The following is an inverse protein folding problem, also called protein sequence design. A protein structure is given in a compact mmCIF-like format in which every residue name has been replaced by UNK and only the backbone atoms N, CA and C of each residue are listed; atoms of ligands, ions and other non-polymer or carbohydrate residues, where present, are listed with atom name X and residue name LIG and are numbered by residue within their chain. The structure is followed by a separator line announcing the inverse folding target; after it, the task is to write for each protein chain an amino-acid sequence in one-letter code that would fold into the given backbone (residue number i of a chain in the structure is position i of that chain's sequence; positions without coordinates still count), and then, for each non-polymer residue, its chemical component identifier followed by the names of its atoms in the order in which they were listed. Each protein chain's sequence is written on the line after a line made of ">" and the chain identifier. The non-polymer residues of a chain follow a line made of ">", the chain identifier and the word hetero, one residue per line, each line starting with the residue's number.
data_IF_800414331706
#
_entry.id   IF_800414331706
#
_cell.length_a   1.000
_cell.length_b   1.000
_cell.length_c   1.000
_cell.angle_alpha   90.00
_cell.angle_beta   90.00
_cell.angle_gamma   90.00
#
_symmetry.space_group_name_H-M   'P 1'
#
loop_
_entity.id
_entity.type
_entity.pdbx_description
1 polymer ?
#
# COMPACT_ATOMS: atom_id res chain seq x y z
N UNK A 1 -0.44 -20.72 6.00
CA UNK A 1 -1.03 -19.24 5.97
C UNK A 1 0.39 -18.80 5.30
N UNK A 2 0.30 -17.84 4.19
CA UNK A 2 1.86 -17.44 3.72
C UNK A 2 1.68 -15.84 3.98
N UNK A 3 2.84 -15.56 4.06
CA UNK A 3 3.63 -14.09 5.13
C UNK A 3 4.17 -13.01 3.99
N UNK A 4 3.30 -11.99 3.51
CA UNK A 4 4.63 -11.32 2.43
C UNK A 4 4.72 -9.57 3.18
N UNK A 5 5.35 -8.58 3.19
CA UNK A 5 5.68 -7.10 3.55
C UNK A 5 5.89 -6.46 2.59
N UNK A 6 5.21 -5.44 2.29
CA UNK A 6 5.67 -4.18 1.59
C UNK A 6 6.38 -3.16 2.86
N UNK A 7 7.64 -3.07 2.62
CA UNK A 7 8.25 -2.18 3.27
C UNK A 7 8.60 -0.71 2.55
N UNK A 8 8.05 0.15 2.97
CA UNK A 8 7.63 1.62 2.15
C UNK A 8 9.30 2.63 2.40
N UNK A 9 9.85 3.33 1.66
CA UNK A 9 11.01 3.97 1.98
C UNK A 9 10.27 5.01 1.06
N UNK A 10 10.45 6.50 1.95
CA UNK A 10 9.94 7.71 1.67
C UNK A 10 11.13 8.59 1.40
N UNK A 11 10.94 9.71 0.49
CA UNK A 11 12.05 10.76 0.71
C UNK A 11 11.19 11.81 0.41
N UNK A 12 10.79 12.52 1.51
CA UNK A 12 10.56 14.11 2.03
C UNK A 12 11.29 14.98 1.74
N UNK A 13 10.46 15.96 1.37
CA UNK A 13 11.52 17.53 1.36
C UNK A 13 12.97 17.59 2.70
N UNK A 14 13.75 18.40 2.38
CA UNK A 14 14.80 18.86 3.08
C UNK A 14 14.76 20.23 2.62
N UNK A 15 14.88 21.25 3.51
CA UNK A 15 14.94 22.61 3.63
C UNK A 15 13.86 23.06 2.47
N UNK A 16 12.65 22.51 2.03
CA UNK A 16 11.73 22.95 1.06
C UNK A 16 12.30 22.59 -0.13
N UNK A 17 13.23 21.60 -0.30
CA UNK A 17 13.75 20.92 -1.43
C UNK A 17 13.62 19.52 -1.72
N UNK A 18 13.29 18.91 -2.97
CA UNK A 18 13.27 17.80 -3.11
C UNK A 18 14.24 16.83 -2.46
N UNK A 19 14.03 15.57 -1.58
CA UNK A 19 15.22 14.71 -1.17
C UNK A 19 16.47 14.63 -2.50
N UNK A 20 17.77 14.86 -1.93
CA UNK A 20 18.20 14.28 -3.40
C UNK A 20 18.85 13.13 -3.60
N UNK A 21 18.67 12.55 -2.89
CA UNK A 21 19.15 10.62 -2.74
C UNK A 21 17.40 9.80 -3.03
N UNK A 22 16.66 10.39 -3.60
CA UNK A 22 15.53 9.69 -4.03
C UNK A 22 16.36 9.01 -5.03
N UNK A 23 15.99 7.71 -5.23
CA UNK A 23 16.55 6.92 -6.65
C UNK A 23 15.19 7.13 -7.74
N UNK A 24 16.18 6.69 -9.02
CA UNK A 24 15.48 6.97 -9.69
C UNK A 24 13.94 6.22 -10.64
N UNK A 25 14.15 5.40 -9.43
CA UNK A 25 12.95 4.67 -9.66
C UNK A 25 11.54 4.21 -8.54
N UNK A 26 11.81 5.72 -7.73
CA UNK A 26 10.97 6.13 -7.17
C UNK A 26 9.92 6.82 -7.26
N UNK A 27 8.71 6.78 -7.40
CA UNK A 27 7.50 6.93 -7.79
C UNK A 27 7.37 8.91 -6.95
N UNK A 28 6.74 9.50 -7.53
CA UNK A 28 6.16 10.93 -6.89
C UNK A 28 5.06 10.57 -6.20
N UNK A 29 4.76 10.70 -5.06
CA UNK A 29 3.59 11.13 -4.35
C UNK A 29 2.30 11.55 -5.38
N UNK A 30 1.44 11.53 -5.08
CA UNK A 30 0.27 11.59 -5.55
C UNK A 30 -0.53 12.97 -6.38
N UNK A 31 0.90 13.62 -7.08
CA UNK A 31 0.95 14.99 -7.78
C UNK A 31 0.49 16.30 -7.11
N UNK A 32 -0.70 15.98 -6.17
CA UNK A 32 -0.87 16.83 -5.23
C UNK A 32 -0.14 18.08 -5.20
N UNK A 33 -0.31 19.48 -4.96
CA UNK A 33 0.96 20.45 -4.54
C UNK A 33 1.80 20.12 -3.24
N UNK A 34 1.05 19.92 -2.64
CA UNK A 34 1.48 19.69 -0.97
C UNK A 34 2.69 18.32 -0.97
N UNK A 35 2.32 17.25 -1.79
CA UNK A 35 2.91 16.58 -2.16
C UNK A 35 4.16 16.35 -3.24
N UNK A 36 3.75 17.13 -3.88
CA UNK A 36 5.15 16.91 -4.95
C UNK A 36 6.43 17.00 -5.31
N UNK A 37 7.25 17.22 -3.98
CA UNK A 37 8.07 16.77 -3.86
C UNK A 37 8.61 15.06 -2.88
N UNK A 38 7.81 14.78 -2.08
CA UNK A 38 7.96 13.66 -1.77
C UNK A 38 7.88 12.37 -2.66
N UNK A 39 8.77 12.12 -2.48
CA UNK A 39 8.82 10.20 -3.53
C UNK A 39 8.72 9.22 -2.96
N UNK A 40 8.43 8.09 -3.27
CA UNK A 40 8.59 6.55 -2.68
C UNK A 40 8.79 5.45 -3.46
N UNK A 41 9.18 4.37 -2.45
CA UNK A 41 9.38 3.29 -3.21
C UNK A 41 9.24 1.88 -2.09
N UNK A 42 8.32 1.00 -2.70
CA UNK A 42 8.17 -0.39 -1.86
C UNK A 42 9.09 -1.26 -2.24
N UNK A 43 10.11 -2.32 -1.42
CA UNK A 43 10.93 -3.04 -1.56
C UNK A 43 10.53 -4.02 -2.73
N UNK A 44 8.86 -4.41 -2.68
CA UNK A 44 7.96 -4.86 -4.06
C UNK A 44 6.98 -3.82 -4.01
N UNK A 45 7.16 -3.66 -5.38
CA UNK A 45 5.47 -2.67 -6.11
C UNK A 45 4.16 -3.49 -6.01
N UNK A 46 4.53 -4.77 -6.40
CA UNK A 46 3.54 -5.99 -6.29
C UNK A 46 4.45 -7.33 -6.06
N UNK A 47 3.27 -7.32 -5.24
CA UNK A 47 3.95 -8.91 -4.47
C UNK A 47 2.60 -9.95 -4.88
N UNK A 48 2.98 -10.89 -5.18
CA UNK A 48 2.37 -12.43 -6.21
C UNK A 48 2.24 -13.40 -4.68
N UNK A 49 1.21 -13.75 -5.00
CA UNK A 49 0.81 -14.98 -4.31
C UNK A 49 0.56 -16.43 -4.94
N UNK A 50 0.73 -17.53 -4.87
CA UNK A 50 0.30 -18.84 -5.21
C UNK A 50 -1.08 -18.93 -4.30
N UNK A 51 -1.91 -19.98 -5.10
CA UNK A 51 -3.28 -20.43 -4.89
C UNK A 51 -3.18 -21.49 -3.74
N UNK A 52 -1.92 -22.27 -4.08
CA UNK A 52 -1.62 -23.02 -2.81
C UNK A 52 -2.07 -22.61 -1.27
N UNK A 53 -1.92 -21.44 -0.70
CA UNK A 53 -2.19 -20.16 -0.16
C UNK A 53 -3.67 -19.80 0.67
N UNK A 54 -4.07 -20.81 1.32
CA UNK A 54 -5.44 -20.95 1.80
C UNK A 54 -5.93 -19.51 2.57
N UNK A 55 -4.77 -19.03 3.39
CA UNK A 55 -5.05 -17.43 4.00
C UNK A 55 -3.43 -16.96 3.75
N UNK A 56 -3.63 -15.20 2.91
CA UNK A 56 -2.29 -14.50 3.35
C UNK A 56 -2.50 -13.03 3.98
N UNK A 57 -0.86 -12.97 4.45
CA UNK A 57 -1.19 -12.39 5.44
C UNK A 57 -0.19 -11.01 4.35
N UNK A 58 -0.54 -9.73 4.24
CA UNK A 58 0.32 -8.78 3.67
C UNK A 58 0.10 -7.63 4.94
N UNK A 59 1.46 -7.38 5.25
CA UNK A 59 2.13 -6.75 6.04
C UNK A 59 2.46 -5.26 5.26
N UNK A 60 2.46 -3.64 6.15
CA UNK A 60 2.92 -2.65 5.77
C UNK A 60 3.64 -1.84 6.35
N UNK A 61 5.31 -1.80 6.49
CA UNK A 61 6.03 -1.03 7.41
C UNK A 61 6.81 -0.01 6.70
N UNK A 62 7.24 0.81 7.34
CA UNK A 62 8.46 1.83 7.17
C UNK A 62 10.10 1.40 6.64
N UNK A 63 10.57 1.39 6.11
CA UNK A 63 11.82 0.94 6.01
C UNK A 63 12.42 1.64 7.43
N UNK A 64 13.44 1.19 8.12
CA UNK A 64 13.55 1.73 9.77
C UNK A 64 15.02 2.63 9.48
N UNK A 65 14.76 3.59 8.27
CA UNK A 65 15.88 4.57 8.14
C UNK A 65 15.04 5.82 7.53
N UNK A 66 13.38 5.33 7.82
CA UNK A 66 12.69 6.62 7.63
C UNK A 66 11.59 6.46 8.61
N UNK A 67 11.46 5.31 9.67
CA UNK A 67 10.71 4.89 10.59
C UNK A 67 11.13 5.71 11.70
N UNK A 68 9.38 6.74 11.80
CA UNK A 68 9.24 7.50 12.81
C UNK A 68 8.78 9.05 12.75
N UNK A 69 9.07 9.64 11.38
CA UNK A 69 9.05 10.72 10.43
C UNK A 69 7.33 10.38 10.26
N UNK A 70 7.06 9.37 9.31
CA UNK A 70 6.06 8.78 8.99
C UNK A 70 5.41 8.24 9.12
N UNK A 71 3.85 8.56 8.90
CA UNK A 71 2.73 7.36 9.87
C UNK A 71 1.87 6.63 8.73
N UNK A 72 1.76 5.94 8.72
CA UNK A 72 -0.01 5.20 8.01
C UNK A 72 -1.04 5.99 8.70
N UNK A 73 -1.98 6.52 7.87
CA UNK A 73 -3.11 6.84 7.78
C UNK A 73 -4.70 5.97 7.79
N UNK A 74 -4.11 5.43 6.94
CA UNK A 74 -5.47 5.29 6.42
C UNK A 74 -5.24 4.32 5.40
N UNK A 75 -6.14 2.78 4.89
CA UNK A 75 -5.67 2.23 3.79
C UNK A 75 -7.17 2.04 3.23
N UNK A 76 -7.15 2.02 1.82
CA UNK A 76 -8.22 1.41 0.79
C UNK A 76 -8.11 0.58 0.09
N UNK A 77 -8.63 -0.71 0.12
CA UNK A 77 -8.26 -1.05 -1.78
C UNK A 77 -9.48 -0.82 -2.67
N UNK A 78 -8.66 -1.36 -3.64
CA UNK A 78 -9.52 -1.60 -5.40
C UNK A 78 -9.71 -2.04 -6.23
N UNK A 79 -10.30 -2.66 -7.55
CA UNK A 79 -9.55 -3.31 -8.41
C UNK A 79 -7.98 -3.06 -9.14
N UNK A 80 -7.03 -4.00 -9.04
CA UNK A 80 -6.01 -3.32 -9.72
C UNK A 80 -5.64 -3.47 -11.05
N UNK A 81 -4.59 -3.26 -11.92
CA UNK A 81 -4.62 -3.15 -13.07
C UNK A 81 -5.26 -4.19 -13.90
N UNK A 82 -5.80 -4.63 -14.70
CA UNK A 82 -6.62 -6.07 -15.06
C UNK A 82 -7.12 -6.64 -14.48
N UNK A 83 -8.01 -6.03 -12.76
CA UNK A 83 -9.06 -7.20 -12.06
C UNK A 83 -9.89 -6.61 -12.61
N UNK A 84 -11.08 -7.39 -12.12
CA UNK A 84 -12.61 -6.77 -12.44
C UNK A 84 -12.84 -6.31 -11.14
N UNK A 85 -14.22 -5.73 -11.10
CA UNK A 85 -14.60 -4.51 -10.61
C UNK A 85 -14.94 -5.46 -9.01
N UNK A 86 -15.14 -4.75 -7.98
CA UNK A 86 -15.42 -6.09 -6.68
C UNK A 86 -17.05 -6.77 -6.93
N UNK A 87 -18.08 -5.92 -7.32
CA UNK A 87 -18.98 -6.83 -7.83
C UNK A 87 -18.99 -7.51 -8.88
N UNK A 88 -17.71 -7.86 -9.76
CA UNK A 88 -17.98 -9.25 -11.00
C UNK A 88 -17.91 -10.23 -10.42
N UNK A 89 -17.55 -10.83 -8.97
CA UNK A 89 -17.55 -11.94 -8.65
C UNK A 89 -16.16 -12.22 -8.77
N UNK A 90 -15.30 -12.02 -8.51
CA UNK A 90 -13.99 -11.54 -8.40
C UNK A 90 -13.44 -11.89 -6.69
N UNK A 91 -14.56 -11.63 -5.83
CA UNK A 91 -14.72 -11.39 -4.50
C UNK A 91 -13.75 -12.64 -3.48
N UNK A 92 -12.29 -12.22 -3.51
CA UNK A 92 -11.74 -12.40 -1.96
C UNK A 92 -12.10 -11.58 -0.97
N UNK A 93 -12.28 -11.95 0.18
CA UNK A 93 -12.67 -11.38 1.53
C UNK A 93 -11.26 -10.62 1.77
N UNK A 94 -11.14 -9.50 1.88
CA UNK A 94 -10.31 -8.57 2.80
C UNK A 94 -10.91 -8.56 4.17
N UNK A 95 -9.63 -8.46 4.92
CA UNK A 95 -9.98 -7.94 6.53
C UNK A 95 -8.73 -7.25 7.30
N UNK A 96 -8.68 -6.12 7.16
CA UNK A 96 -8.45 -5.33 8.06
C UNK A 96 -7.85 -5.57 9.47
N UNK A 97 -6.73 -6.25 9.70
CA UNK A 97 -6.59 -6.87 11.63
C UNK A 97 -6.02 -5.98 12.19
N UNK A 98 -4.71 -5.33 11.97
CA UNK A 98 -4.58 -4.25 12.54
C UNK A 98 -3.94 -3.04 12.07
N UNK A 99 -3.83 -1.93 12.28
CA UNK A 99 -3.48 -0.68 11.81
C UNK A 99 -2.90 0.48 13.23
N UNK A 100 -1.64 0.88 13.04
CA UNK A 100 -0.72 1.56 14.46
C UNK A 100 -0.05 1.84 13.08
N UNK A 101 0.34 3.23 13.82
CA UNK A 101 1.36 4.59 12.42
C UNK A 101 2.45 3.90 12.20
N UNK A 102 2.90 2.88 12.22
CA UNK A 102 4.75 2.19 12.00
C UNK A 102 4.24 0.66 11.24
N UNK A 103 3.36 0.28 10.99
CA UNK A 103 2.59 -0.98 10.21
C UNK A 103 1.14 -1.29 10.04
N UNK A 104 0.63 -1.33 9.03
CA UNK A 104 -0.52 -1.94 8.45
C UNK A 104 -0.27 -3.12 8.55
N UNK A 105 -1.49 -4.11 8.95
CA UNK A 105 -1.67 -5.78 8.49
C UNK A 105 -3.15 -6.40 7.70
N UNK A 106 -2.88 -6.61 6.72
CA UNK A 106 -4.45 -6.72 6.39
C UNK A 106 -4.12 -8.44 5.85
N UNK A 107 -5.38 -9.47 6.28
CA UNK A 107 -5.51 -10.54 6.10
C UNK A 107 -6.49 -10.57 4.48
N UNK A 108 -5.62 -11.70 3.20
CA UNK A 108 -7.01 -11.63 2.54
C UNK A 108 -6.55 -12.98 2.24
N UNK A 109 -7.97 -13.21 2.25
CA UNK A 109 -8.59 -15.16 2.01
C UNK A 109 -9.22 -14.83 0.21
N UNK A 110 -8.68 -15.95 -0.25
CA UNK A 110 -8.80 -16.33 -1.30
C UNK A 110 -10.40 -17.15 -1.57
N UNK A 111 -10.18 -17.67 -0.59
CA UNK A 111 -11.22 -18.64 -0.46
C UNK A 111 -13.09 -18.85 -0.29
N UNK A 112 -13.04 -17.03 0.13
CA UNK A 112 -14.45 -16.91 0.71
C UNK A 112 -14.71 -15.76 0.14
N UNK A 113 -16.12 -16.25 -0.60
CA UNK A 113 -16.68 -15.06 -1.71
C UNK A 113 -17.79 -15.01 -1.45
N UNK A 114 -18.51 -13.43 -2.01
CA UNK A 114 -19.93 -12.63 -1.89
C UNK A 114 -20.88 -14.00 -2.63
N UNK A 115 -21.95 -14.12 -1.66
CA UNK A 115 -22.90 -15.16 -1.75
C UNK A 115 -23.33 -14.78 -3.37
N UNK A 116 -23.75 -15.95 -3.96
CA UNK A 116 -24.45 -16.14 -5.94
C UNK A 116 -22.70 -15.66 -6.51
N UNK A 117 -22.13 -15.42 -6.44
CA UNK A 117 -20.60 -15.26 -7.21
C UNK A 117 -19.94 -16.51 -7.50
N UNK A 118 -18.80 -16.59 -8.44
CA UNK A 118 -18.57 -17.99 -8.37
C UNK A 118 -17.51 -18.03 -7.93
N UNK A 119 -16.72 -18.51 -7.58
CA UNK A 119 -15.19 -18.85 -6.80
C UNK A 119 -14.77 -18.10 -7.67
N UNK A 120 -13.54 -17.08 -7.88
CA UNK A 120 -12.91 -16.58 -8.54
C UNK A 120 -11.25 -16.57 -7.40
N UNK A 121 -10.49 -17.59 -8.55
CA UNK A 121 -9.26 -17.57 -7.41
C UNK A 121 -8.14 -16.86 -7.49
N UNK A 122 -8.41 -15.89 -8.49
CA UNK A 122 -7.31 -14.97 -9.11
C UNK A 122 -7.93 -13.55 -8.19
N UNK A 123 -7.25 -12.64 -8.02
CA UNK A 123 -7.40 -11.32 -7.87
C UNK A 123 -6.17 -10.17 -7.62
N UNK A 124 -6.19 -9.01 -7.86
CA UNK A 124 -5.39 -7.84 -8.69
C UNK A 124 -5.83 -6.93 -7.46
N UNK A 125 -5.39 -6.86 -6.38
CA UNK A 125 -5.72 -5.56 -5.50
C UNK A 125 -4.68 -4.86 -5.42
N UNK A 126 -5.43 -3.36 -5.63
CA UNK A 126 -4.56 -2.41 -5.66
C UNK A 126 -4.76 -1.77 -4.10
N UNK A 127 -3.93 -1.34 -3.45
CA UNK A 127 -4.04 -0.40 -2.03
C UNK A 127 -3.59 0.75 -2.27
N UNK A 128 -4.43 1.73 -2.07
CA UNK A 128 -4.67 3.18 -1.75
C UNK A 128 -4.24 3.53 -0.05
N UNK A 129 -2.95 3.83 0.14
CA UNK A 129 -2.33 3.57 1.36
C UNK A 129 -2.02 5.13 1.68
N UNK A 130 -2.40 5.66 2.77
CA UNK A 130 -2.26 7.05 3.26
C UNK A 130 -1.16 7.37 4.03
N UNK A 131 -0.16 8.22 4.25
CA UNK A 131 0.55 8.81 4.47
C UNK A 131 0.75 10.00 4.84
N UNK A 132 0.97 9.83 6.47
CA UNK A 132 1.00 11.59 6.72
C UNK A 132 2.54 11.50 6.80
N UNK A 133 3.36 12.61 6.74
CA UNK A 133 5.02 13.57 6.74
C UNK A 133 4.32 13.70 8.52
N UNK A 134 5.13 13.58 9.65
CA UNK A 134 4.50 13.99 10.87
C UNK A 134 5.22 15.37 11.04
N UNK A 135 6.58 15.46 10.13
CA UNK A 135 7.48 17.27 10.15
C UNK A 135 6.36 18.09 9.26
N UNK A 136 6.12 19.17 9.75
CA UNK A 136 5.20 20.50 9.09
C UNK A 136 6.57 20.60 8.00
N UNK A 137 5.75 21.32 6.85
CA UNK A 137 6.75 22.29 5.89
C UNK A 137 6.67 23.16 6.41
N UNK A 138 7.58 24.44 5.49
CA UNK A 138 7.53 25.48 5.77
C UNK A 138 6.20 26.42 6.40
N UNK A 139 5.08 26.32 6.13
CA UNK A 139 3.99 26.49 6.27
C UNK A 139 3.85 26.51 7.94
N UNK A 140 4.08 25.48 8.39
CA UNK A 140 3.59 24.52 9.85
C UNK A 140 2.98 23.31 9.18
N UNK A 141 2.54 23.20 7.96
CA UNK A 141 1.39 22.20 7.57
C UNK A 141 2.44 20.91 7.63
N UNK A 142 1.59 19.18 8.10
CA UNK A 142 1.62 18.32 8.16
C UNK A 142 1.34 17.98 6.80
N UNK A 143 1.90 17.20 6.00
CA UNK A 143 1.47 16.58 4.43
C UNK A 143 0.75 15.42 4.27
N UNK A 144 0.44 14.84 3.72
CA UNK A 144 -0.49 13.51 3.56
C UNK A 144 -0.39 13.34 2.19
N UNK A 145 -0.37 12.09 1.44
CA UNK A 145 0.17 11.69 0.14
C UNK A 145 -0.15 10.48 0.15
N UNK A 146 -0.87 9.71 -0.97
CA UNK A 146 -0.90 8.34 -1.33
C UNK A 146 0.43 7.25 -1.80
N UNK A 147 0.54 6.07 -1.42
CA UNK A 147 1.52 5.28 -1.77
C UNK A 147 0.26 4.19 -2.23
N UNK A 148 0.90 2.84 -3.30
CA UNK A 148 0.04 2.50 -3.98
C UNK A 148 0.29 1.27 -4.78
N UNK A 149 0.57 0.54 -3.82
CA UNK A 149 1.00 -1.10 -3.98
C UNK A 149 0.32 -1.77 -4.45
N UNK A 150 0.50 -2.72 -5.22
CA UNK A 150 -0.44 -4.24 -5.72
C UNK A 150 -0.18 -5.35 -5.53
N UNK A 151 -1.63 -6.10 -4.62
CA UNK A 151 -0.91 -7.91 -4.61
C UNK A 151 -1.99 -8.81 -5.51
N UNK A 152 -1.02 -9.16 -6.01
CA UNK A 152 -1.64 -10.21 -7.24
C UNK A 152 -1.81 -11.69 -6.97
N UNK A 153 -2.96 -12.57 -7.02
CA UNK A 153 -3.28 -13.76 -6.38
C UNK A 153 -3.28 -14.65 -7.29
N UNK A 154 -2.61 -15.26 -7.92
CA UNK A 154 -2.61 -16.33 -9.09
C UNK A 154 -3.07 -17.37 -8.95
N UNK A 155 -3.59 -18.31 -9.91
CA UNK A 155 -3.96 -19.75 -9.84
C UNK A 155 -2.31 -20.65 -10.00
#
# INVERSE_FOLDING_TARGET
>A
MSDKGFNLMVWGPVDGNPHADAPRDAEKADRTKAAKDYRFLYDHKVIRFSKSDNQLLVSFRFDERTAGRYQFRWVNARPGRGGNPWDSGDGIRLQLLSMTPNELKLEIDPTVHPEGHPNTRKAHIHFDVWVKDTWPNDNGETVHFRCDPEVIVED
#
